data_IF_843440954996
#
_entry.id   IF_843440954996
#
_cell.length_a   1.000
_cell.length_b   1.000
_cell.length_c   1.000
_cell.angle_alpha   90.00
_cell.angle_beta   90.00
_cell.angle_gamma   90.00
#
_symmetry.space_group_name_H-M   'P 1'
#
loop_
_entity.id
_entity.type
_entity.pdbx_description
1 polymer ?
#
# COMPACT_ATOMS: atom_id res chain seq x y z
N UNK A 1 -36.69 -6.96 -8.25
CA UNK A 1 -35.50 -7.35 -7.14
C UNK A 1 -34.24 -7.84 -7.25
N UNK A 2 -33.42 -6.76 -7.58
CA UNK A 2 -32.01 -7.35 -7.87
C UNK A 2 -31.14 -7.30 -7.11
N UNK A 3 -30.39 -8.94 -6.86
CA UNK A 3 -29.44 -9.08 -6.26
C UNK A 3 -27.95 -7.92 -5.81
N UNK A 4 -27.66 -7.72 -4.45
CA UNK A 4 -26.56 -6.24 -4.78
C UNK A 4 -25.74 -7.22 -4.85
N UNK A 5 -25.24 -7.13 -6.17
CA UNK A 5 -23.94 -7.88 -6.88
C UNK A 5 -22.80 -7.29 -5.79
N UNK A 6 -21.98 -8.19 -4.64
CA UNK A 6 -20.99 -8.14 -3.69
C UNK A 6 -19.98 -8.02 -4.78
N UNK A 7 -19.44 -6.79 -4.80
CA UNK A 7 -18.03 -6.19 -5.21
C UNK A 7 -17.12 -6.88 -4.09
N UNK A 8 -16.19 -8.04 -4.67
CA UNK A 8 -15.06 -8.39 -3.74
C UNK A 8 -14.17 -7.13 -3.32
N UNK A 9 -13.82 -6.99 -2.03
CA UNK A 9 -13.14 -5.79 -1.54
C UNK A 9 -11.42 -5.71 -2.43
N UNK A 10 -11.34 -4.68 -3.19
CA UNK A 10 -10.30 -4.63 -3.63
C UNK A 10 -8.56 -4.99 -2.45
N UNK A 11 -8.76 -6.35 -1.29
CA UNK A 11 -8.15 -6.30 -0.10
C UNK A 11 -6.76 -6.03 -0.10
N UNK A 12 -5.89 -6.03 0.33
CA UNK A 12 -4.42 -6.44 0.75
C UNK A 12 -3.97 -7.73 0.70
N UNK A 13 -5.14 -9.14 0.50
CA UNK A 13 -4.66 -10.08 0.03
C UNK A 13 -3.97 -10.69 -1.24
N UNK A 14 -4.42 -9.45 -1.83
CA UNK A 14 -4.20 -9.58 -3.36
C UNK A 14 -2.55 -9.69 -3.22
N UNK A 15 -1.61 -9.50 -2.44
CA UNK A 15 -0.29 -9.70 -1.96
C UNK A 15 0.07 -10.85 -1.21
N UNK A 16 -1.36 -12.01 -0.95
CA UNK A 16 -1.09 -12.91 -0.06
C UNK A 16 0.06 -14.10 -0.51
N UNK A 17 0.06 -13.96 -2.17
CA UNK A 17 1.16 -15.27 -2.76
C UNK A 17 2.44 -13.90 -2.88
N UNK A 18 3.13 -13.12 -3.38
CA UNK A 18 4.27 -12.04 -3.00
C UNK A 18 4.54 -12.62 -1.50
N UNK A 19 4.02 -11.91 -0.18
CA UNK A 19 3.96 -12.21 0.81
C UNK A 19 4.45 -13.69 1.19
N UNK A 20 3.77 -14.67 0.93
CA UNK A 20 4.11 -16.05 1.21
C UNK A 20 6.06 -16.27 0.63
N UNK A 21 5.92 -15.87 -0.50
CA UNK A 21 7.42 -15.93 -1.36
C UNK A 21 8.68 -15.13 -0.25
N UNK A 22 8.12 -14.02 0.17
CA UNK A 22 8.73 -13.29 1.29
C UNK A 22 9.09 -13.59 2.67
N UNK A 23 7.76 -14.59 3.72
CA UNK A 23 7.86 -14.63 4.51
C UNK A 23 9.50 -15.37 5.42
N UNK A 24 9.96 -14.69 6.31
CA UNK A 24 11.02 -15.46 6.78
C UNK A 24 12.00 -13.94 6.37
N UNK A 25 12.09 -13.48 5.52
CA UNK A 25 13.08 -12.67 5.02
C UNK A 25 12.38 -10.92 4.89
N UNK A 26 11.56 -10.69 4.89
CA UNK A 26 10.84 -9.40 5.01
C UNK A 26 9.74 -9.58 6.03
N UNK A 27 9.15 -8.79 7.09
CA UNK A 27 7.72 -8.54 7.51
C UNK A 27 7.33 -7.85 6.53
N UNK A 28 6.29 -8.15 5.76
CA UNK A 28 5.12 -7.38 4.52
C UNK A 28 3.97 -6.52 5.18
N UNK A 29 4.14 -5.24 5.47
CA UNK A 29 2.68 -4.51 5.95
C UNK A 29 1.86 -4.23 4.65
N UNK A 30 1.11 -4.97 4.45
CA UNK A 30 0.02 -4.39 3.39
C UNK A 30 -1.41 -3.89 3.71
N UNK A 31 -1.29 -2.95 4.22
CA UNK A 31 -2.25 -1.81 4.33
C UNK A 31 -3.55 -1.71 3.52
N UNK A 32 -4.59 -1.82 3.64
CA UNK A 32 -5.48 -1.43 2.97
C UNK A 32 -5.68 0.21 3.07
N UNK A 33 -5.38 0.63 2.27
CA UNK A 33 -5.76 2.24 2.10
C UNK A 33 -7.44 2.65 2.26
N UNK A 34 -6.92 4.30 2.96
CA UNK A 34 -7.92 4.71 3.11
C UNK A 34 -9.32 4.67 2.08
N UNK A 35 -10.52 4.36 2.64
CA UNK A 35 -11.99 4.23 1.76
C UNK A 35 -11.58 3.45 0.91
N UNK A 36 -10.56 2.26 1.35
CA UNK A 36 -11.16 0.43 0.67
C UNK A 36 -11.06 -0.42 1.95
N UNK A 37 -11.62 -1.50 1.74
CA UNK A 37 -11.37 -2.46 1.83
C UNK A 37 -11.97 -2.46 3.81
N UNK A 38 -10.96 -2.62 4.35
CA UNK A 38 -11.00 -2.77 5.96
C UNK A 38 -10.76 -1.22 6.52
N UNK A 39 -10.41 -0.09 5.31
CA UNK A 39 -10.31 1.31 5.74
C UNK A 39 -11.01 1.82 5.08
N UNK A 40 -12.23 1.42 4.93
CA UNK A 40 -13.25 1.92 3.85
C UNK A 40 -13.83 3.26 4.56
N UNK A 41 -13.73 3.08 5.96
CA UNK A 41 -14.71 3.87 6.85
C UNK A 41 -13.47 5.47 7.34
N UNK A 42 -12.40 5.30 6.96
CA UNK A 42 -11.53 6.63 6.99
C UNK A 42 -12.08 7.61 6.28
N UNK A 43 -12.18 8.91 6.89
CA UNK A 43 -12.21 9.96 6.01
C UNK A 43 -11.55 10.18 4.91
N UNK A 44 -12.18 11.14 4.00
CA UNK A 44 -11.35 11.87 2.93
C UNK A 44 -10.64 12.82 3.71
N UNK A 45 -10.09 13.43 2.92
CA UNK A 45 -9.54 13.86 1.26
C UNK A 45 -9.17 12.53 1.00
N UNK A 46 -9.31 11.67 -0.15
CA UNK A 46 -9.07 10.53 -1.21
C UNK A 46 -8.03 11.09 -2.11
N UNK A 47 -7.12 9.92 -2.68
CA UNK A 47 -6.19 10.83 -3.81
C UNK A 47 -4.81 9.76 -3.48
N UNK A 48 -4.09 10.51 -4.13
CA UNK A 48 -2.63 9.51 -4.62
C UNK A 48 -2.25 10.40 -3.72
N UNK A 49 -2.24 11.80 -3.25
CA UNK A 49 -1.27 12.43 -2.06
C UNK A 49 -1.35 12.12 -0.95
N UNK A 50 -3.09 12.16 -0.69
CA UNK A 50 -3.50 11.78 0.77
C UNK A 50 -2.99 10.04 0.97
N UNK A 51 -3.09 9.17 0.43
CA UNK A 51 -2.84 7.68 0.25
C UNK A 51 -1.28 7.63 0.59
N UNK A 52 -0.34 8.45 0.17
CA UNK A 52 1.22 8.94 0.02
C UNK A 52 1.47 9.64 1.97
N UNK A 53 0.77 10.13 1.94
CA UNK A 53 0.51 10.55 3.68
C UNK A 53 0.35 9.42 4.54
N UNK A 54 -0.82 8.81 4.62
CA UNK A 54 -1.36 7.41 5.04
C UNK A 54 -0.11 6.55 5.64
N UNK A 55 0.75 6.48 4.02
CA UNK A 55 1.89 5.44 4.10
C UNK A 55 2.75 5.67 5.10
N UNK A 56 2.88 7.04 4.82
CA UNK A 56 4.31 7.87 6.05
C UNK A 56 3.95 7.34 7.04
N UNK A 57 2.72 7.66 7.50
CA UNK A 57 2.32 7.48 9.19
C UNK A 57 2.66 6.04 9.25
N UNK A 58 1.88 5.15 8.63
CA UNK A 58 1.77 3.38 8.72
C UNK A 58 3.41 3.31 8.76
N UNK A 59 4.73 3.65 8.54
CA UNK A 59 5.81 3.65 7.80
C UNK A 59 7.11 4.26 9.38
N UNK A 60 6.51 5.74 9.71
CA UNK A 60 7.16 6.55 10.48
C UNK A 60 6.78 5.76 12.10
N UNK A 61 6.36 5.19 12.40
CA UNK A 61 5.87 4.60 13.76
C UNK A 61 7.19 3.68 14.03
N UNK A 62 7.98 3.91 15.36
CA UNK A 62 9.08 4.26 15.58
C UNK A 62 10.02 2.34 15.72
N UNK A 63 9.08 1.70 15.66
CA UNK A 63 9.49 -0.05 15.39
C UNK A 63 9.86 -0.78 13.99
N UNK A 64 10.37 0.40 13.03
CA UNK A 64 10.18 -0.39 11.50
C UNK A 64 11.32 -0.22 11.28
N UNK A 65 12.09 -1.07 10.85
CA UNK A 65 13.40 -1.36 10.09
C UNK A 65 13.18 -0.66 8.73
N UNK A 66 14.33 -0.48 8.45
CA UNK A 66 14.39 0.49 6.53
C UNK A 66 13.17 -0.25 5.77
N UNK A 67 12.70 0.58 5.16
CA UNK A 67 10.78 0.23 4.68
C UNK A 67 11.21 0.20 3.24
N UNK A 68 11.02 -0.40 1.86
CA UNK A 68 10.99 -0.50 0.64
C UNK A 68 9.67 -0.51 0.03
N UNK A 69 8.76 0.70 0.06
CA UNK A 69 7.50 0.33 -0.45
C UNK A 69 7.55 -0.02 -1.84
N UNK A 70 6.18 -0.92 -2.43
CA UNK A 70 6.41 -1.41 -3.89
C UNK A 70 4.96 -1.43 -4.06
N UNK A 71 4.61 -1.56 -4.95
CA UNK A 71 3.14 -1.10 -5.20
C UNK A 71 2.91 -1.37 -7.22
N UNK A 72 1.97 -1.76 -7.01
CA UNK A 72 1.37 -1.56 -8.86
C UNK A 72 0.03 -0.74 -9.11
N UNK A 73 0.08 0.33 -10.38
CA UNK A 73 -0.99 1.01 -10.93
C UNK A 73 -1.40 2.17 -9.79
N UNK A 74 -2.48 2.29 -8.52
CA UNK A 74 -2.60 3.61 -7.85
C UNK A 74 -1.60 3.15 -6.54
N UNK A 75 -0.96 1.76 -6.33
CA UNK A 75 -0.17 1.47 -5.21
C UNK A 75 1.24 1.83 -5.80
N UNK A 76 1.64 1.81 -6.90
CA UNK A 76 2.60 2.25 -7.45
C UNK A 76 3.07 3.90 -7.37
N UNK A 77 2.03 4.75 -7.80
CA UNK A 77 1.86 6.17 -7.55
C UNK A 77 1.80 6.44 -6.16
N UNK A 78 1.55 5.61 -5.30
CA UNK A 78 1.30 6.23 -4.02
C UNK A 78 2.59 5.88 -3.03
N UNK A 79 3.53 4.74 -4.03
CA UNK A 79 4.76 4.45 -3.21
C UNK A 79 5.65 5.50 -3.64
N UNK A 80 5.43 5.81 -4.94
CA UNK A 80 6.34 6.80 -5.56
C UNK A 80 6.51 8.03 -4.85
N UNK A 81 5.27 8.26 -4.62
CA UNK A 81 4.67 9.72 -3.64
C UNK A 81 4.96 10.12 -2.41
N UNK A 82 5.27 9.17 -1.83
CA UNK A 82 5.64 8.74 -0.37
C UNK A 82 7.00 9.08 -0.58
N UNK A 83 7.67 8.10 -1.39
CA UNK A 83 9.10 8.61 -1.22
C UNK A 83 10.00 9.56 -2.16
N UNK A 84 8.90 10.56 -2.72
CA UNK A 84 9.12 11.82 -2.95
C UNK A 84 8.96 13.05 -2.11
N UNK A 85 8.11 12.78 -0.95
CA UNK A 85 7.49 13.67 -0.25
C UNK A 85 7.85 13.46 1.67
N UNK A 86 8.58 12.14 1.61
CA UNK A 86 8.99 11.73 2.67
C UNK A 86 10.43 10.67 2.33
N UNK A 87 11.46 11.65 1.77
CA UNK A 87 12.87 10.85 1.21
C UNK A 87 13.84 10.24 2.41
N UNK A 88 13.36 10.85 3.98
CA UNK A 88 14.33 10.01 4.71
C UNK A 88 13.29 8.88 5.19
N UNK A 89 12.45 8.55 4.56
CA UNK A 89 11.61 7.10 5.24
C UNK A 89 12.25 6.11 4.41
N UNK A 90 12.20 6.15 3.07
CA UNK A 90 12.18 4.95 2.51
C UNK A 90 13.88 4.55 2.22
N UNK A 91 14.48 2.96 2.34
CA UNK A 91 15.36 2.88 1.94
C UNK A 91 16.08 2.74 0.75
N UNK A 92 14.96 2.25 -0.51
CA UNK A 92 14.83 1.95 -1.67
C UNK A 92 13.07 1.83 -1.84
N UNK A 93 13.05 2.00 -3.23
CA UNK A 93 11.77 2.03 -4.13
C UNK A 93 11.73 0.83 -4.82
N UNK A 94 10.45 -0.14 -5.15
CA UNK A 94 10.70 -1.07 -5.69
C UNK A 94 8.99 -1.11 -6.62
N UNK A 95 9.24 -0.93 -7.67
CA UNK A 95 8.00 -0.94 -9.24
C UNK A 95 8.24 -1.74 -10.13
N UNK A 96 7.52 -2.29 -10.10
CA UNK A 96 7.03 -3.46 -10.95
C UNK A 96 7.23 -3.07 -12.48
N UNK A 97 7.63 -3.63 -13.21
CA UNK A 97 8.58 -3.28 -15.12
C UNK A 97 7.22 -3.73 -15.50
N UNK A 98 6.95 -3.16 -16.75
CA UNK A 98 5.96 -3.81 -17.51
C UNK A 98 6.97 -5.05 -18.15
N UNK A 99 5.82 -6.63 -18.25
CA UNK A 99 6.82 -7.51 -18.52
C UNK A 99 7.41 -7.72 -20.39
N UNK A 100 8.67 -8.01 -20.53
CA UNK A 100 8.88 -8.01 -22.09
C UNK A 100 7.64 -8.62 -22.86
#
# INVERSE_FOLDING_TARGET
>A
MALPSRRRPRTARRRARVAHHLAGRVTPPAPDLRGRAHSRALPGPYGIAAHADDMAAVVGEPARAPVVPTGHSMGAFTATLTAARHPDLPSALLLPARPP
#
